data_IF_363254889543
#
_entry.id   IF_363254889543
#
_cell.length_a   1.000
_cell.length_b   1.000
_cell.length_c   1.000
_cell.angle_alpha   90.00
_cell.angle_beta   90.00
_cell.angle_gamma   90.00
#
_symmetry.space_group_name_H-M   'P 1'
#
loop_
_entity.id
_entity.type
_entity.pdbx_description
1 polymer ?
#
# COMPACT_ATOMS: atom_id res chain seq x y z
N UNK A 1 11.43 -27.10 -1.69
CA UNK A 1 11.51 -26.93 -1.70
C UNK A 1 11.26 -26.88 -2.76
N UNK A 2 11.19 -26.06 -2.13
CA UNK A 2 11.54 -26.38 -2.95
C UNK A 2 10.95 -25.96 -3.78
N UNK A 3 11.09 -25.60 -4.05
CA UNK A 3 10.64 -24.55 -4.43
C UNK A 3 10.39 -24.22 -4.98
N UNK A 4 10.65 -24.41 -5.47
CA UNK A 4 10.77 -23.60 -6.09
C UNK A 4 9.76 -23.40 -6.79
N UNK A 5 9.84 -23.44 -6.36
CA UNK A 5 9.79 -23.26 -7.39
C UNK A 5 9.32 -22.44 -7.66
N UNK A 6 8.84 -22.31 -7.53
CA UNK A 6 9.07 -22.27 -8.08
C UNK A 6 8.48 -21.51 -8.52
N UNK A 7 8.29 -21.34 -8.74
CA UNK A 7 8.03 -20.77 -9.23
C UNK A 7 7.44 -20.39 -10.08
N UNK A 8 7.21 -20.55 -10.42
CA UNK A 8 6.52 -20.22 -10.72
C UNK A 8 5.13 -19.16 -10.67
N UNK A 9 4.90 -18.86 -10.36
CA UNK A 9 4.51 -17.79 -9.32
C UNK A 9 3.87 -16.71 -10.09
N UNK A 10 2.81 -16.47 -9.07
CA UNK A 10 2.24 -14.77 -9.87
C UNK A 10 3.73 -13.86 -9.91
N UNK A 11 4.26 -13.02 -10.87
CA UNK A 11 4.76 -12.25 -11.37
C UNK A 11 5.07 -11.15 -10.36
N UNK A 12 3.81 -10.51 -9.60
CA UNK A 12 4.36 -9.48 -8.82
C UNK A 12 4.02 -9.70 -7.20
N UNK A 13 3.82 -10.62 -7.12
CA UNK A 13 3.54 -11.29 -5.70
C UNK A 13 4.45 -12.69 -5.54
N UNK A 14 6.03 -12.68 -5.34
CA UNK A 14 6.38 -13.75 -5.07
C UNK A 14 6.74 -13.53 -3.43
N UNK A 15 6.66 -14.72 -3.21
CA UNK A 15 6.92 -15.52 -2.04
C UNK A 15 8.07 -16.42 -2.12
N UNK A 16 9.11 -15.52 -1.31
CA UNK A 16 10.63 -15.83 -1.74
C UNK A 16 11.02 -16.96 -0.74
N UNK A 17 10.27 -17.10 -0.20
CA UNK A 17 10.17 -18.65 1.13
C UNK A 17 8.83 -18.30 1.95
N UNK A 18 9.28 -19.36 2.79
CA UNK A 18 7.85 -19.36 3.54
C UNK A 18 7.21 -18.15 4.46
N UNK A 19 8.20 -17.28 4.55
CA UNK A 19 8.43 -16.35 5.97
C UNK A 19 8.15 -14.67 5.23
N UNK A 20 8.82 -14.83 4.03
CA UNK A 20 8.56 -13.44 3.74
C UNK A 20 7.87 -12.72 2.30
N UNK A 21 6.85 -12.17 2.06
CA UNK A 21 6.22 -11.96 1.00
C UNK A 21 6.79 -10.45 0.10
N UNK A 22 7.26 -10.41 -1.04
CA UNK A 22 7.74 -9.33 -1.57
C UNK A 22 6.56 -9.13 -2.29
N UNK A 23 6.41 -7.57 -2.09
CA UNK A 23 5.51 -7.20 -3.40
C UNK A 23 5.88 -5.65 -3.36
N UNK A 24 5.53 -5.21 -4.82
CA UNK A 24 5.80 -4.13 -5.80
C UNK A 24 4.47 -3.84 -6.17
N UNK A 25 4.12 -2.41 -5.73
CA UNK A 25 3.13 -1.98 -6.48
C UNK A 25 3.41 -0.65 -7.23
N UNK A 26 2.46 0.11 -7.96
CA UNK A 26 2.64 1.54 -8.40
C UNK A 26 2.18 2.64 -8.79
N UNK A 27 2.62 3.60 -8.51
CA UNK A 27 1.44 4.88 -8.83
C UNK A 27 1.61 5.46 -10.03
N UNK A 28 0.85 6.20 -10.73
CA UNK A 28 1.29 6.68 -11.89
C UNK A 28 0.45 7.93 -12.15
N UNK A 29 0.51 8.87 -13.09
CA UNK A 29 0.37 10.45 -13.38
C UNK A 29 -1.43 10.36 -13.50
N UNK A 30 -1.92 9.43 -13.97
CA UNK A 30 -3.34 9.34 -14.48
C UNK A 30 -4.12 8.78 -12.47
N UNK A 31 -3.40 8.89 -11.50
CA UNK A 31 -4.33 8.68 -10.33
C UNK A 31 -4.57 7.13 -10.42
N UNK A 32 -3.49 6.50 -10.38
CA UNK A 32 -3.85 5.14 -10.35
C UNK A 32 -2.81 3.80 -9.97
N UNK A 33 -3.48 2.81 -9.31
CA UNK A 33 -2.27 1.93 -8.96
C UNK A 33 -2.33 1.08 -10.55
N UNK A 34 -1.19 0.34 -10.14
CA UNK A 34 -1.31 -0.93 -11.06
C UNK A 34 -1.80 -2.27 -10.73
N UNK A 35 -2.26 -2.23 -8.89
CA UNK A 35 -3.04 -3.47 -8.96
C UNK A 35 -3.95 -2.77 -7.92
N UNK A 36 -5.29 -3.64 -7.95
CA UNK A 36 -6.46 -3.62 -6.81
C UNK A 36 -6.01 -4.66 -5.96
N UNK A 37 -5.69 -5.62 -6.12
CA UNK A 37 -5.60 -6.84 -5.05
C UNK A 37 -4.15 -7.15 -4.55
N UNK A 38 -3.77 -7.47 -3.34
CA UNK A 38 -2.45 -7.84 -3.37
C UNK A 38 -3.03 -9.35 -1.96
N UNK A 39 -2.43 -9.87 -2.32
CA UNK A 39 -2.61 -11.48 -1.57
C UNK A 39 -0.90 -12.01 -1.01
N UNK A 40 -1.29 -11.94 0.65
CA UNK A 40 -0.49 -12.53 1.01
C UNK A 40 -0.48 -13.53 2.37
N UNK A 41 0.40 -14.47 2.62
CA UNK A 41 -0.10 -15.67 3.86
C UNK A 41 0.12 -14.96 5.67
N UNK A 42 -0.97 -15.50 6.12
CA UNK A 42 -0.72 -15.31 7.63
C UNK A 42 0.76 -15.42 7.92
N UNK A 43 1.30 -14.61 8.64
CA UNK A 43 2.64 -14.89 9.55
C UNK A 43 3.86 -14.75 8.65
N UNK A 44 3.58 -14.31 7.47
CA UNK A 44 4.62 -13.47 7.12
C UNK A 44 4.87 -12.35 7.23
N UNK A 45 6.50 -12.14 7.07
CA UNK A 45 6.67 -10.62 6.56
C UNK A 45 6.39 -10.00 5.39
N UNK A 46 5.90 -8.97 5.40
CA UNK A 46 5.74 -8.07 3.93
C UNK A 46 6.55 -7.22 4.04
N UNK A 47 7.19 -7.35 2.70
CA UNK A 47 8.30 -6.08 2.16
C UNK A 47 7.71 -5.35 1.06
N UNK A 48 7.21 -4.64 1.11
CA UNK A 48 5.98 -3.87 0.13
C UNK A 48 7.03 -2.82 -0.27
N UNK A 49 7.21 -2.41 -2.02
CA UNK A 49 8.04 -1.12 -2.61
C UNK A 49 6.51 -0.76 -3.31
N UNK A 50 6.05 0.75 -2.59
CA UNK A 50 5.50 1.58 -3.37
C UNK A 50 6.68 2.53 -4.53
N UNK A 51 6.24 2.63 -5.61
CA UNK A 51 7.10 3.24 -6.70
C UNK A 51 5.71 4.18 -7.25
N UNK A 52 6.22 5.35 -7.67
CA UNK A 52 5.65 6.75 -8.56
C UNK A 52 6.70 6.49 -9.77
N UNK A 53 5.52 5.98 -10.55
CA UNK A 53 6.36 5.92 -11.86
C UNK A 53 6.12 6.73 -13.01
N UNK A 54 5.21 8.06 -12.62
CA UNK A 54 4.42 8.97 -13.19
C UNK A 54 6.33 10.25 -12.82
N UNK A 55 5.89 11.64 -13.57
CA UNK A 55 6.80 12.62 -13.18
C UNK A 55 6.24 13.52 -13.00
N UNK A 56 5.42 13.78 -12.63
CA UNK A 56 4.42 14.73 -12.00
C UNK A 56 4.67 15.04 -9.75
N UNK A 57 5.42 16.54 -9.79
CA UNK A 57 5.44 16.61 -8.65
C UNK A 57 4.58 16.08 -7.50
N UNK A 58 5.05 15.97 -6.27
CA UNK A 58 4.45 15.34 -4.75
C UNK A 58 3.34 16.48 -4.42
N UNK A 59 3.51 17.53 -4.79
CA UNK A 59 2.37 18.39 -4.73
C UNK A 59 1.82 18.69 -4.97
N UNK A 60 1.82 18.11 -6.65
CA UNK A 60 0.48 17.99 -7.75
C UNK A 60 0.24 16.41 -7.87
N UNK A 61 0.80 15.43 -7.75
CA UNK A 61 0.23 13.84 -7.92
C UNK A 61 1.14 12.66 -7.15
N UNK A 62 0.75 13.30 -5.47
CA UNK A 62 1.42 12.83 -4.80
C UNK A 62 1.13 11.34 -4.24
N UNK A 63 1.32 10.06 -4.28
CA UNK A 63 1.15 8.97 -4.04
C UNK A 63 1.75 8.19 -2.74
N UNK A 64 0.76 7.74 -1.83
CA UNK A 64 1.36 7.07 -0.84
C UNK A 64 0.48 5.68 -0.78
N UNK A 65 1.01 4.35 -0.03
CA UNK A 65 -0.06 3.20 0.22
C UNK A 65 0.35 3.26 1.72
N UNK A 66 -1.47 3.46 2.02
CA UNK A 66 -1.95 3.22 3.43
C UNK A 66 -2.81 2.03 3.51
N UNK A 67 -1.92 1.04 4.51
CA UNK A 67 -3.10 -0.28 5.00
C UNK A 67 -4.08 0.50 5.97
N UNK A 68 -5.21 0.08 5.93
CA UNK A 68 -5.88 -0.06 6.97
C UNK A 68 -6.34 -0.94 8.03
N UNK A 69 -6.77 -0.91 9.04
CA UNK A 69 -7.85 -1.72 10.02
C UNK A 69 -8.92 -2.49 9.31
N UNK A 70 -9.51 -3.22 9.68
CA UNK A 70 -10.59 -3.94 8.95
C UNK A 70 -11.84 -2.87 9.62
N UNK A 71 -11.90 -2.55 10.54
CA UNK A 71 -13.31 -1.15 11.46
C UNK A 71 -12.76 -0.17 10.52
N UNK A 72 -11.60 0.62 9.62
CA UNK A 72 -11.61 1.71 9.34
C UNK A 72 -12.77 2.07 8.27
N UNK A 73 -13.28 3.38 8.22
CA UNK A 73 -13.80 3.92 6.59
C UNK A 73 -12.71 4.73 6.25
N UNK A 74 -12.62 4.15 4.97
CA UNK A 74 -11.85 5.26 4.04
C UNK A 74 -11.74 6.32 3.79
N UNK A 75 -13.32 6.56 3.76
CA UNK A 75 -13.21 7.95 3.60
C UNK A 75 -12.88 8.54 4.49
N UNK A 76 -13.47 8.43 5.45
CA UNK A 76 -13.06 9.43 7.03
C UNK A 76 -11.23 9.52 6.87
N UNK A 77 -10.52 7.87 6.81
CA UNK A 77 -9.54 8.76 6.54
C UNK A 77 -9.08 9.52 5.43
N UNK A 78 -9.23 9.20 4.25
CA UNK A 78 -9.15 9.76 3.12
C UNK A 78 -9.38 11.33 3.40
N UNK A 79 -10.17 12.04 3.81
CA UNK A 79 -10.29 13.17 4.24
C UNK A 79 -9.64 13.41 5.33
N UNK A 80 -9.36 12.95 6.21
CA UNK A 80 -8.72 13.41 7.31
C UNK A 80 -7.11 13.91 6.91
N UNK A 81 -6.91 12.74 6.18
CA UNK A 81 -5.71 12.51 5.42
C UNK A 81 -5.01 13.30 4.77
N UNK A 82 -6.09 13.84 3.50
CA UNK A 82 -5.95 15.39 2.53
C UNK A 82 -6.17 16.11 3.86
N UNK A 83 -6.42 16.94 4.69
CA UNK A 83 -5.84 18.07 5.20
C UNK A 83 -4.77 18.02 6.87
N UNK A 84 -3.59 16.63 6.72
CA UNK A 84 -2.96 16.38 6.91
C UNK A 84 -1.67 16.79 6.48
N UNK A 85 -1.04 17.72 5.26
CA UNK A 85 -0.42 18.03 4.64
C UNK A 85 1.17 17.82 5.48
N UNK A 86 0.83 18.52 6.48
CA UNK A 86 2.59 18.49 7.38
C UNK A 86 2.36 17.25 7.82
N UNK A 87 1.69 16.41 8.18
CA UNK A 87 2.49 15.26 8.45
C UNK A 87 2.17 14.01 7.35
N UNK A 88 2.78 14.67 6.48
CA UNK A 88 3.03 13.43 5.41
C UNK A 88 1.59 13.38 5.00
N UNK A 89 0.36 13.60 4.99
CA UNK A 89 -1.28 13.42 4.53
C UNK A 89 -1.64 12.00 5.85
N UNK A 90 -0.82 11.50 6.48
CA UNK A 90 -1.25 10.51 7.56
C UNK A 90 -1.86 11.42 8.90
N UNK A 91 -3.16 11.13 9.05
CA UNK A 91 -3.95 12.08 10.23
C UNK A 91 -3.76 11.09 11.41
N UNK A 92 -3.25 12.15 12.01
CA UNK A 92 -2.41 11.72 13.36
C UNK A 92 -3.55 11.38 14.77
N UNK A 93 -4.42 11.85 14.50
CA UNK A 93 -5.44 11.07 15.37
C UNK A 93 -6.24 10.17 15.15
N UNK A 94 -5.90 9.22 13.65
CA UNK A 94 -6.27 8.13 13.24
C UNK A 94 -4.99 7.28 12.99
N UNK A 95 -3.88 6.72 13.98
CA UNK A 95 -3.59 6.07 13.92
C UNK A 95 -3.99 4.73 14.35
N UNK A 96 -4.77 4.29 15.04
CA UNK A 96 -5.20 3.30 15.56
C UNK A 96 -6.24 2.63 13.99
N UNK A 97 -6.55 3.45 13.34
CA UNK A 97 -7.05 2.61 12.44
C UNK A 97 -6.70 2.65 11.01
N UNK A 98 -4.84 3.12 11.00
CA UNK A 98 -3.80 2.71 9.95
C UNK A 98 -2.94 1.94 10.18
N UNK A 99 -2.49 0.02 9.66
CA UNK A 99 -1.40 -0.59 10.15
C UNK A 99 -0.35 -0.18 10.07
N UNK A 100 -0.05 0.43 8.26
CA UNK A 100 1.11 0.70 7.98
C UNK A 100 0.51 1.43 7.34
N UNK A 101 2.30 2.52 6.62
CA UNK A 101 2.39 3.29 5.03
C UNK A 101 3.84 3.88 4.68
N UNK A 102 3.52 3.99 3.43
CA UNK A 102 4.57 4.15 2.72
C UNK A 102 4.98 6.08 3.03
N UNK A 103 5.78 6.68 2.75
CA UNK A 103 6.26 8.46 2.15
C UNK A 103 4.91 8.33 1.49
N UNK A 104 4.50 9.97 1.32
CA UNK A 104 4.21 10.64 -0.09
C UNK A 104 5.11 10.38 -1.01
N UNK A 105 5.11 10.20 -1.96
CA UNK A 105 6.32 10.45 -2.83
C UNK A 105 5.82 11.19 -4.19
N UNK A 106 7.00 11.64 -4.81
CA UNK A 106 6.95 12.46 -6.20
C UNK A 106 7.36 11.39 -7.44
N UNK A 107 6.73 12.19 -8.27
CA UNK A 107 7.04 11.11 -10.12
C UNK A 107 8.89 10.85 -9.44
N UNK A 108 9.45 9.64 -9.66
CA UNK A 108 10.76 9.02 -9.78
C UNK A 108 11.27 8.49 -8.35
N UNK A 109 10.39 8.20 -7.33
CA UNK A 109 10.55 8.18 -6.35
C UNK A 109 10.18 6.82 -5.51
N UNK A 110 10.63 6.44 -4.98
CA UNK A 110 10.31 4.86 -4.37
C UNK A 110 10.22 4.68 -2.69
N UNK A 111 9.44 3.97 -2.30
CA UNK A 111 9.60 3.81 -0.51
C UNK A 111 9.41 2.27 -0.52
N UNK A 112 10.10 1.67 0.14
CA UNK A 112 9.80 0.22 1.04
C UNK A 112 9.50 0.33 2.53
N UNK A 113 8.99 -0.53 2.67
CA UNK A 113 8.01 -0.30 4.10
C UNK A 113 8.44 -2.25 4.24
N UNK A 114 8.49 -2.19 5.65
CA UNK A 114 8.53 -4.30 6.04
C UNK A 114 7.47 -4.35 6.96
N UNK A 115 6.63 -4.90 7.17
CA UNK A 115 5.63 -5.18 8.33
C UNK A 115 5.20 -7.01 8.54
N UNK A 116 5.06 -6.77 9.60
CA UNK A 116 4.02 -8.65 9.67
C UNK A 116 2.65 -8.49 9.05
N UNK A 117 2.63 -9.07 8.28
CA UNK A 117 1.34 -9.75 8.05
C UNK A 117 0.00 -9.37 8.89
N UNK A 118 -1.12 -8.93 8.69
CA UNK A 118 -2.25 -8.48 9.87
C UNK A 118 -2.83 -10.27 10.19
N UNK A 119 -3.68 -10.33 10.85
CA UNK A 119 -4.55 -11.69 11.34
C UNK A 119 -5.19 -12.09 9.44
N UNK A 120 -5.45 -13.35 9.39
CA UNK A 120 -6.51 -13.91 8.32
C UNK A 120 -7.78 -12.58 8.04
N UNK A 121 -8.06 -12.08 6.80
CA UNK A 121 -8.77 -11.39 6.66
C UNK A 121 -8.74 -10.82 5.58
N UNK A 122 -9.49 -9.44 4.97
CA UNK A 122 -9.59 -8.58 3.69
C UNK A 122 -9.12 -6.91 4.29
N UNK A 123 -8.56 -7.07 3.96
CA UNK A 123 -8.18 -5.19 4.54
C UNK A 123 -8.37 -4.36 3.38
N UNK A 124 -8.14 -2.66 3.51
CA UNK A 124 -8.48 -2.23 2.10
C UNK A 124 -6.99 -1.29 2.52
N UNK A 125 -6.36 -0.77 1.27
CA UNK A 125 -5.30 -0.17 0.87
C UNK A 125 -5.87 1.29 0.59
N UNK A 126 -5.21 2.47 0.68
CA UNK A 126 -5.65 3.36 -0.38
C UNK A 126 -4.16 4.43 -0.42
N UNK A 127 -4.70 5.55 -1.43
CA UNK A 127 -3.85 7.08 -1.35
C UNK A 127 -4.54 7.98 -0.67
N UNK A 128 -3.70 8.30 0.58
CA UNK A 128 -4.32 9.63 1.23
C UNK A 128 -4.23 11.08 0.45
N UNK A 129 -3.75 11.07 -0.68
CA UNK A 129 -2.93 12.76 -1.04
C UNK A 129 -4.78 12.98 -1.60
N UNK A 130 -5.39 14.40 -1.55
CA UNK A 130 -6.42 14.69 -1.45
C UNK A 130 -7.03 14.31 -2.92
N UNK A 131 -8.43 13.70 -2.70
CA UNK A 131 -9.02 13.29 -4.08
C UNK A 131 -8.83 11.84 -4.84
N UNK A 132 -7.68 11.53 -4.27
CA UNK A 132 -7.07 10.49 -4.75
C UNK A 132 -7.77 9.02 -4.28
N UNK A 133 -8.23 8.54 -3.42
CA UNK A 133 -8.34 7.73 -2.81
C UNK A 133 -10.14 7.33 -3.60
N UNK A 134 -10.64 7.82 -4.04
CA UNK A 134 -11.57 7.78 -4.86
C UNK A 134 -10.91 6.47 -6.11
N UNK A 135 -10.17 6.73 -6.51
CA UNK A 135 -9.65 5.82 -7.88
C UNK A 135 -8.43 5.20 -7.10
N UNK A 136 -7.63 5.12 -6.22
CA UNK A 136 -6.26 4.97 -5.40
C UNK A 136 -6.50 4.13 -4.73
N UNK A 137 -7.38 2.66 -4.64
CA UNK A 137 -7.67 2.07 -3.45
C UNK A 137 -7.68 0.33 -3.94
N UNK A 138 -7.35 -0.29 -3.25
CA UNK A 138 -7.98 -1.61 -3.77
C UNK A 138 -7.77 -2.93 -2.01
N UNK A 139 -7.56 -4.04 -2.32
CA UNK A 139 -7.63 -4.99 -1.10
C UNK A 139 -6.54 -5.80 -1.00
N UNK A 140 -5.72 -5.75 0.23
CA UNK A 140 -4.88 -6.68 1.08
C UNK A 140 -5.52 -7.84 1.29
N UNK A 141 -5.66 -9.36 0.93
CA UNK A 141 -5.87 -9.89 1.33
C UNK A 141 -5.04 -10.91 1.96
N UNK A 142 -5.49 -11.14 3.75
CA UNK A 142 -4.71 -12.07 4.53
C UNK A 142 -5.04 -13.68 4.24
N UNK A 143 -4.49 -14.83 4.24
CA UNK A 143 -4.63 -15.83 4.00
C UNK A 143 -4.30 -16.77 5.08
#
# INVERSE_FOLDING_TARGET
>A
MDTPMEEKVAPEEIIMDSNVAVVTIEGNDQMKYNKSEIRVKAGQTVKLTLKHVGKMKKMVMGHNWVLLTQDADMATVGQAGAMAADNDYIPADMTDMIITHTKMLGGGESDTIEFEAPAPGTYTFMCTFPAHYALMQGTFIVE
#
